data_IF_608040368159
#
_entry.id   IF_608040368159
#
_cell.length_a   1.000
_cell.length_b   1.000
_cell.length_c   1.000
_cell.angle_alpha   90.00
_cell.angle_beta   90.00
_cell.angle_gamma   90.00
#
_symmetry.space_group_name_H-M   'P 1'
#
loop_
_entity.id
_entity.type
_entity.pdbx_description
1 polymer ?
#
# COMPACT_ATOMS: atom_id res chain seq x y z
N UNK A 1 17.37 7.67 -0.96
CA UNK A 1 18.03 6.29 -1.09
C UNK A 1 17.77 5.09 -0.26
N UNK A 2 18.39 5.50 0.90
CA UNK A 2 18.48 4.86 2.69
C UNK A 2 16.90 4.50 2.93
N UNK A 3 16.33 5.56 2.88
CA UNK A 3 14.94 5.62 2.90
C UNK A 3 13.78 4.12 2.55
N UNK A 4 14.31 4.33 1.51
CA UNK A 4 13.27 3.26 0.55
C UNK A 4 14.01 1.75 1.09
N UNK A 5 14.84 1.58 1.11
CA UNK A 5 15.53 0.31 1.52
C UNK A 5 15.12 -0.22 3.05
N UNK A 6 15.07 1.27 3.96
CA UNK A 6 14.74 0.89 5.40
C UNK A 6 12.83 0.44 5.30
N UNK A 7 12.44 1.32 4.53
CA UNK A 7 10.89 0.74 4.63
C UNK A 7 10.70 -0.64 4.33
N UNK A 8 11.55 -1.17 2.87
CA UNK A 8 11.31 -2.49 2.11
C UNK A 8 11.65 -3.38 3.54
N UNK A 9 12.78 -3.12 3.97
CA UNK A 9 12.99 -4.03 5.27
C UNK A 9 12.16 -4.71 6.11
N UNK A 10 11.36 -3.19 6.76
CA UNK A 10 10.33 -2.95 7.88
C UNK A 10 9.15 -4.01 7.94
N UNK A 11 8.73 -3.63 6.06
CA UNK A 11 7.86 -4.19 5.67
C UNK A 11 8.00 -5.30 5.19
N UNK A 12 8.75 -6.05 4.85
CA UNK A 12 9.63 -7.81 4.83
C UNK A 12 9.23 -7.98 6.10
N UNK A 13 10.30 -7.82 7.06
CA UNK A 13 10.28 -8.46 8.22
C UNK A 13 8.85 -8.63 9.20
N UNK A 14 7.88 -7.51 8.50
CA UNK A 14 6.61 -7.46 9.12
C UNK A 14 5.61 -8.62 8.16
N UNK A 15 6.11 -8.68 7.52
CA UNK A 15 5.31 -9.54 6.16
C UNK A 15 6.02 -10.97 6.71
N UNK A 16 6.96 -11.68 6.96
CA UNK A 16 7.21 -12.85 7.49
C UNK A 16 6.67 -12.77 8.80
N UNK A 17 6.40 -12.14 9.66
CA UNK A 17 5.59 -12.59 10.62
C UNK A 17 4.07 -13.43 9.57
N UNK A 18 3.58 -13.45 9.35
CA UNK A 18 2.86 -13.70 8.35
C UNK A 18 3.13 -15.16 7.89
N UNK A 19 3.85 -15.81 7.26
CA UNK A 19 4.66 -16.86 6.43
C UNK A 19 3.96 -18.28 7.25
N UNK A 20 4.13 -18.20 8.54
CA UNK A 20 3.76 -19.50 9.64
C UNK A 20 2.45 -19.90 9.30
N UNK A 21 0.97 -18.57 9.17
CA UNK A 21 0.19 -18.83 8.58
C UNK A 21 -0.32 -19.37 7.27
N UNK A 22 0.45 -18.86 6.41
CA UNK A 22 0.44 -18.73 5.11
C UNK A 22 0.62 -20.36 4.63
N UNK A 23 1.67 -21.08 4.97
CA UNK A 23 2.12 -22.48 5.12
C UNK A 23 0.89 -23.51 5.62
N UNK A 24 0.26 -23.13 6.64
CA UNK A 24 -0.87 -23.42 7.09
C UNK A 24 -2.16 -23.81 6.34
N UNK A 25 -2.17 -22.97 5.70
CA UNK A 25 -3.12 -22.56 4.60
C UNK A 25 -4.14 -21.49 5.34
N UNK A 26 -4.07 -21.20 6.34
CA UNK A 26 -4.80 -20.23 7.27
C UNK A 26 -4.08 -18.47 6.95
N UNK A 27 -5.26 -17.84 6.32
CA UNK A 27 -5.08 -16.24 6.48
C UNK A 27 -4.31 -15.96 5.51
N UNK A 28 -4.69 -16.74 4.38
CA UNK A 28 -3.67 -16.87 2.82
C UNK A 28 -3.55 -15.14 2.05
N UNK A 29 -5.07 -14.55 2.44
CA UNK A 29 -5.19 -13.16 1.75
C UNK A 29 -4.38 -12.27 2.52
N UNK A 30 -4.31 -12.38 4.19
CA UNK A 30 -3.54 -11.45 4.86
C UNK A 30 -2.00 -11.64 4.44
N UNK A 31 -1.82 -12.49 4.05
CA UNK A 31 -0.11 -12.88 3.59
C UNK A 31 -0.07 -13.09 2.24
N UNK A 32 -1.01 -12.83 1.61
CA UNK A 32 -0.72 -12.53 -0.21
C UNK A 32 -1.16 -11.15 -0.36
N UNK A 33 -1.88 -10.42 0.66
CA UNK A 33 -1.44 -8.78 0.34
C UNK A 33 -0.28 -8.12 1.68
N UNK A 34 0.35 -8.69 2.26
CA UNK A 34 1.48 -8.66 2.93
C UNK A 34 3.08 -8.71 1.61
N UNK A 35 3.00 -10.03 1.17
CA UNK A 35 3.61 -9.92 0.26
C UNK A 35 3.79 -9.49 -0.94
N UNK A 36 2.56 -8.85 -1.04
CA UNK A 36 2.20 -7.95 -2.82
C UNK A 36 2.68 -6.65 -2.49
N UNK A 37 2.77 -6.14 -1.27
CA UNK A 37 2.94 -4.89 -0.95
C UNK A 37 4.32 -5.06 -0.84
N UNK A 38 5.09 -5.58 -0.04
CA UNK A 38 6.71 -5.89 -0.03
C UNK A 38 7.32 -5.87 -1.80
N UNK A 39 6.42 -6.88 -1.81
CA UNK A 39 7.24 -6.70 -3.66
C UNK A 39 6.86 -5.46 -4.15
N UNK A 40 6.27 -4.53 -3.93
CA UNK A 40 5.73 -3.42 -4.74
C UNK A 40 7.08 -2.60 -3.97
N UNK A 41 7.26 -2.35 -2.90
CA UNK A 41 8.44 -1.65 -1.99
C UNK A 41 9.60 -2.00 -2.63
N UNK A 42 10.06 -3.21 -2.51
CA UNK A 42 11.07 -3.76 -3.13
C UNK A 42 11.32 -4.00 -4.61
N UNK A 43 10.79 -3.99 -5.51
CA UNK A 43 10.76 -3.87 -6.75
C UNK A 43 10.98 -2.19 -7.34
N UNK A 44 10.65 -1.26 -6.27
CA UNK A 44 10.49 0.24 -6.66
C UNK A 44 12.08 0.55 -6.04
N UNK A 45 13.09 -0.10 -5.20
CA UNK A 45 14.37 0.08 -4.82
C UNK A 45 15.28 -0.07 -5.75
N UNK A 46 16.05 0.99 -5.64
CA UNK A 46 17.12 1.56 -6.84
C UNK A 46 17.82 0.09 -7.37
N UNK A 47 18.55 -0.64 -6.98
CA UNK A 47 19.59 -1.67 -6.69
C UNK A 47 18.58 -2.52 -7.75
N UNK A 48 17.54 -2.85 -6.94
CA UNK A 48 16.09 -3.98 -7.97
C UNK A 48 15.76 -3.61 -8.94
N UNK A 49 15.33 -2.26 -9.13
CA UNK A 49 14.39 -2.04 -10.16
C UNK A 49 15.88 -1.58 -11.56
N UNK A 50 16.65 -1.12 -10.77
CA UNK A 50 17.82 -1.38 -12.37
C UNK A 50 17.99 -2.35 -12.50
N UNK A 51 18.72 -3.58 -12.03
CA UNK A 51 18.75 -5.24 -11.95
C UNK A 51 17.48 -5.65 -13.19
N UNK A 52 16.68 -5.60 -12.61
CA UNK A 52 15.28 -5.81 -13.66
C UNK A 52 15.16 -5.68 -14.93
N UNK A 53 14.98 -4.41 -14.71
CA UNK A 53 14.70 -3.01 -15.68
C UNK A 53 15.90 -3.16 -17.10
N UNK A 54 16.95 -3.49 -16.80
CA UNK A 54 17.69 -3.85 -17.56
C UNK A 54 17.59 -5.53 -18.20
N UNK A 55 16.52 -6.09 -17.91
CA UNK A 55 15.91 -7.69 -18.55
C UNK A 55 14.50 -7.13 -19.22
N UNK A 56 14.37 -6.06 -18.99
CA UNK A 56 12.93 -5.70 -19.63
C UNK A 56 12.80 -5.21 -21.35
N UNK A 57 12.07 -5.54 -21.83
CA UNK A 57 12.24 -5.28 -23.77
C UNK A 57 11.93 -3.49 -23.54
N UNK A 58 11.20 -3.58 -22.88
CA UNK A 58 10.10 -2.35 -22.57
C UNK A 58 10.89 -1.30 -20.98
N UNK A 59 11.33 -0.06 -21.37
CA UNK A 59 11.82 0.72 -20.25
C UNK A 59 10.84 0.73 -19.29
N UNK A 60 11.22 0.76 -18.34
CA UNK A 60 10.06 1.26 -16.67
C UNK A 60 9.01 0.29 -16.26
N UNK A 61 9.07 -1.00 -16.94
CA UNK A 61 7.76 -1.91 -16.90
C UNK A 61 8.11 -2.48 -15.40
N UNK A 62 8.77 -2.57 -15.03
CA UNK A 62 9.03 -2.78 -13.54
C UNK A 62 8.49 -1.85 -12.90
N UNK A 63 8.21 -0.48 -12.78
CA UNK A 63 7.13 0.21 -12.54
C UNK A 63 6.18 0.03 -11.91
N UNK A 64 5.16 -0.16 -13.08
CA UNK A 64 4.00 -1.05 -13.68
C UNK A 64 3.63 -1.85 -12.73
N UNK A 65 4.68 -3.15 -12.61
CA UNK A 65 4.69 -4.53 -12.08
C UNK A 65 4.42 -4.01 -11.17
N UNK A 66 5.30 -2.84 -9.93
CA UNK A 66 5.65 -2.49 -9.04
C UNK A 66 4.13 -2.15 -8.27
N UNK A 67 3.68 -1.08 -9.30
CA UNK A 67 1.83 -0.45 -9.18
C UNK A 67 1.20 -1.87 -9.04
N UNK A 68 0.90 -2.55 -9.86
CA UNK A 68 0.16 -3.36 -9.66
C UNK A 68 -0.03 -3.93 -8.47
N UNK A 69 1.61 -4.96 -7.89
CA UNK A 69 1.79 -5.69 -7.26
C UNK A 69 1.15 -4.60 -6.03
N UNK A 70 1.23 -3.43 -5.71
CA UNK A 70 0.92 -2.55 -4.71
C UNK A 70 -0.74 -2.24 -5.03
N UNK A 71 -1.14 -2.24 -5.60
CA UNK A 71 -2.45 -2.16 -5.59
C UNK A 71 -3.60 -3.53 -5.49
N UNK A 72 -2.58 -4.33 -5.94
CA UNK A 72 -3.72 -6.04 -5.14
C UNK A 72 -3.47 -6.03 -4.33
N UNK A 73 -2.20 -5.42 -3.18
CA UNK A 73 -1.95 -5.55 -2.11
C UNK A 73 -2.69 -4.91 -1.39
N UNK A 74 -3.28 -4.01 -1.48
CA UNK A 74 -4.43 -2.63 -1.13
C UNK A 74 -5.23 -3.47 -1.09
N UNK A 75 -5.72 -3.67 -2.39
CA UNK A 75 -7.19 -4.22 -2.18
C UNK A 75 -7.65 -4.97 -1.71
N UNK A 76 -6.34 -6.25 -1.30
CA UNK A 76 -6.35 -7.78 -0.41
C UNK A 76 -6.76 -6.72 1.31
N UNK A 77 -5.44 -5.95 1.34
CA UNK A 77 -5.54 -5.75 2.85
C UNK A 77 -6.83 -4.83 2.92
N UNK A 78 -7.49 -3.86 2.16
CA UNK A 78 -8.27 -3.18 2.77
C UNK A 78 -9.60 -3.89 2.87
N UNK A 79 -9.68 -5.00 1.68
CA UNK A 79 -11.10 -6.08 2.55
C UNK A 79 -11.07 -6.66 3.39
N UNK A 80 -9.61 -7.08 4.07
CA UNK A 80 -9.66 -7.37 5.17
C UNK A 80 -10.00 -6.77 6.56
N UNK A 81 -9.42 -5.30 6.59
CA UNK A 81 -9.76 -4.48 7.38
C UNK A 81 -11.07 -3.97 7.55
N UNK A 82 -11.91 -3.98 6.14
CA UNK A 82 -13.44 -3.88 5.74
C UNK A 82 -13.89 -5.25 6.62
N UNK A 83 -13.75 -6.24 6.53
CA UNK A 83 -14.32 -7.43 7.05
C UNK A 83 -13.67 -7.61 8.72
N UNK A 84 -12.48 -7.05 9.18
CA UNK A 84 -12.30 -7.03 10.51
C UNK A 84 -13.36 -6.06 11.19
N UNK A 85 -13.70 -5.02 10.30
CA UNK A 85 -14.67 -4.16 11.51
C UNK A 85 -16.17 -4.26 10.84
N UNK A 86 -16.42 -5.55 10.12
CA UNK A 86 -17.95 -5.72 9.86
C UNK A 86 -18.79 -5.13 9.22
N UNK A 87 -18.22 -4.10 7.81
CA UNK A 87 -18.30 -3.14 7.29
C UNK A 87 -18.69 -3.72 5.67
N UNK A 88 -19.49 -4.48 5.51
CA UNK A 88 -19.91 -5.25 4.23
C UNK A 88 -20.30 -4.03 2.78
N UNK A 89 -20.84 -2.87 3.41
CA UNK A 89 -21.10 -1.88 2.06
C UNK A 89 -19.54 -1.28 1.94
N UNK A 90 -18.71 -1.54 2.77
CA UNK A 90 -17.26 -0.53 2.83
C UNK A 90 -16.26 -2.00 1.93
N UNK A 91 -16.71 -2.85 2.33
CA UNK A 91 -16.05 -4.11 1.39
C UNK A 91 -16.54 -4.38 0.31
N UNK A 92 -17.74 -3.70 -0.13
CA UNK A 92 -18.26 -3.91 -1.42
C UNK A 92 -17.55 -3.32 -2.12
N UNK A 93 -17.49 -1.81 -1.61
CA UNK A 93 -16.80 -0.22 -2.89
C UNK A 93 -15.62 -0.72 -2.64
N UNK A 94 -15.01 -1.66 -1.76
CA UNK A 94 -13.10 -1.82 -2.00
C UNK A 94 -13.29 -3.26 -3.18
N UNK A 95 -13.91 -3.92 -2.98
CA UNK A 95 -13.57 -5.67 -3.08
C UNK A 95 -14.96 -6.13 -4.83
N UNK A 96 -15.89 -4.84 -4.63
CA UNK A 96 -16.82 -5.49 -5.65
C UNK A 96 -16.94 -4.60 -6.83
N UNK A 97 -17.79 -4.86 -7.62
CA UNK A 97 -17.76 -4.02 -8.83
C UNK A 97 -16.95 -2.70 -8.56
N UNK A 98 -17.49 -1.56 -7.73
CA UNK A 98 -17.53 -0.57 -7.85
C UNK A 98 -15.88 -0.33 -7.66
N UNK A 99 -15.19 -1.00 -6.68
CA UNK A 99 -13.75 -1.21 -6.53
C UNK A 99 -12.89 -1.97 -7.21
N UNK A 100 -13.06 -2.53 -8.31
CA UNK A 100 -12.89 -3.04 -9.53
C UNK A 100 -12.89 -2.20 -10.75
N UNK A 101 -13.80 -1.32 -10.30
CA UNK A 101 -13.89 -0.17 -11.63
C UNK A 101 -12.50 1.04 -11.33
N UNK A 102 -12.85 0.80 -9.97
CA UNK A 102 -11.81 2.04 -9.82
C UNK A 102 -10.45 1.58 -9.93
N UNK A 103 -10.17 0.16 -9.35
CA UNK A 103 -8.59 -0.05 -9.47
C UNK A 103 -8.29 -0.67 -10.89
N UNK A 104 -9.00 -0.84 -11.60
CA UNK A 104 -8.87 -0.96 -13.30
C UNK A 104 -8.85 0.42 -14.14
N UNK A 105 -9.91 1.55 -13.63
CA UNK A 105 -9.78 2.72 -14.19
C UNK A 105 -8.35 3.71 -13.91
N UNK A 106 -7.82 3.45 -12.75
CA UNK A 106 -6.75 3.80 -12.73
C UNK A 106 -5.23 3.19 -13.27
N UNK A 107 -5.51 1.94 -12.85
CA UNK A 107 -4.59 1.33 -13.54
C UNK A 107 -4.40 1.25 -14.95
N UNK A 108 -5.66 1.26 -15.82
CA UNK A 108 -5.23 1.46 -17.40
C UNK A 108 -5.09 3.12 -17.55
N UNK A 109 -5.65 3.45 -16.80
CA UNK A 109 -4.87 5.28 -16.86
C UNK A 109 -3.12 5.56 -16.92
N UNK A 110 -2.78 4.57 -15.62
CA UNK A 110 -1.46 4.19 -15.57
C UNK A 110 -0.83 3.95 -17.19
N UNK A 111 -0.90 2.81 -17.05
CA UNK A 111 -0.91 2.20 -18.82
C UNK A 111 -1.00 3.07 -19.89
N UNK A 112 -1.80 3.73 -19.98
CA UNK A 112 -1.99 4.73 -21.25
C UNK A 112 -1.00 5.83 -21.11
N UNK A 113 -1.06 6.69 -20.26
CA UNK A 113 -0.24 7.43 -19.50
C UNK A 113 1.68 6.41 -19.66
N UNK A 114 1.62 5.42 -19.10
CA UNK A 114 3.01 4.95 -19.71
C UNK A 114 2.99 5.00 -20.97
N UNK A 115 3.00 4.30 -21.67
CA UNK A 115 2.92 3.79 -23.14
C UNK A 115 2.69 5.38 -24.04
N UNK A 116 1.93 6.30 -23.50
CA UNK A 116 2.54 7.82 -24.53
C UNK A 116 4.04 8.46 -24.07
N UNK A 117 4.52 8.39 -22.83
CA UNK A 117 5.54 8.90 -22.13
C UNK A 117 6.55 7.97 -22.50
N UNK A 118 7.12 8.60 -23.77
CA UNK A 118 8.62 8.54 -23.75
C UNK A 118 9.91 8.71 -23.11
N UNK A 119 10.54 7.95 -22.30
CA UNK A 119 11.07 8.18 -21.00
C UNK A 119 12.91 7.28 -22.21
N UNK A 120 14.08 8.21 -21.82
CA UNK A 120 14.94 7.46 -22.11
C UNK A 120 16.26 7.38 -20.95
N UNK A 121 15.60 7.22 -19.77
CA UNK A 121 16.20 6.77 -18.57
C UNK A 121 15.30 6.21 -17.99
N UNK A 122 15.78 4.76 -17.27
CA UNK A 122 15.20 4.56 -16.33
C UNK A 122 15.60 4.61 -14.83
N UNK A 123 14.13 5.00 -13.91
CA UNK A 123 13.69 5.60 -12.93
C UNK A 123 12.56 5.01 -12.05
N UNK A 124 12.55 4.59 -10.87
CA UNK A 124 10.93 4.33 -10.27
C UNK A 124 10.08 5.67 -10.28
N UNK A 125 8.98 5.11 -10.73
CA UNK A 125 8.20 6.52 -10.57
C UNK A 125 8.44 6.88 -11.98
N UNK A 126 9.48 6.91 -12.96
CA UNK A 126 9.60 8.01 -13.58
C UNK A 126 10.39 9.33 -13.70
N UNK A 127 11.18 9.07 -12.16
CA UNK A 127 11.02 10.33 -11.50
C UNK A 127 12.08 11.08 -12.06
N UNK A 128 13.09 10.79 -13.05
CA UNK A 128 14.39 11.39 -13.68
C UNK A 128 13.29 12.05 -14.72
N UNK A 129 11.80 12.40 -14.89
CA UNK A 129 11.62 12.76 -15.80
C UNK A 129 10.34 13.69 -15.25
N UNK A 130 10.41 14.30 -14.31
CA UNK A 130 9.35 14.87 -13.40
C UNK A 130 8.78 16.69 -14.64
N UNK A 131 9.87 16.83 -15.03
CA UNK A 131 9.95 17.91 -15.75
C UNK A 131 8.53 18.23 -16.98
N UNK A 132 8.10 16.94 -17.19
CA UNK A 132 7.06 16.10 -17.93
C UNK A 132 5.79 16.57 -17.18
N UNK A 133 4.88 17.09 -17.87
CA UNK A 133 3.81 17.21 -16.93
C UNK A 133 2.42 15.48 -16.71
N UNK A 134 3.13 15.12 -17.86
CA UNK A 134 2.32 13.66 -18.11
C UNK A 134 2.84 12.70 -17.03
N UNK A 135 4.16 13.15 -17.24
CA UNK A 135 5.32 12.14 -15.57
C UNK A 135 4.72 12.48 -14.24
N UNK A 136 4.42 13.47 -14.11
CA UNK A 136 3.42 13.90 -12.99
C UNK A 136 2.35 13.64 -12.29
N UNK A 137 1.74 13.50 -13.97
CA UNK A 137 0.16 13.11 -13.46
C UNK A 137 0.21 11.81 -13.63
N UNK A 138 1.33 11.08 -14.06
CA UNK A 138 1.40 9.04 -13.92
C UNK A 138 1.62 9.15 -12.16
N UNK A 139 2.40 9.79 -11.36
CA UNK A 139 3.31 9.88 -10.04
C UNK A 139 2.15 10.50 -9.13
N UNK A 140 1.09 11.06 -9.62
CA UNK A 140 -0.08 11.53 -8.53
C UNK A 140 -1.30 10.53 -9.06
N UNK A 141 -1.56 10.15 -9.80
CA UNK A 141 -2.49 9.07 -10.45
C UNK A 141 -2.24 7.55 -9.47
N UNK A 142 -0.92 6.97 -8.98
CA UNK A 142 -0.48 6.34 -8.22
C UNK A 142 -0.91 6.08 -7.10
N UNK A 143 -1.20 7.79 -6.79
CA UNK A 143 -1.31 7.34 -5.36
C UNK A 143 -3.27 7.36 -4.98
N UNK A 144 -3.79 7.95 -6.22
CA UNK A 144 -5.30 7.94 -5.66
C UNK A 144 -6.18 6.71 -5.53
N UNK A 145 -5.39 5.20 -5.94
CA UNK A 145 -5.82 4.32 -5.40
C UNK A 145 -5.67 3.88 -4.01
N UNK A 146 -4.37 4.51 -3.36
CA UNK A 146 -3.88 4.32 -2.00
C UNK A 146 -4.81 5.21 -1.13
N UNK A 147 -5.69 6.23 -1.74
CA UNK A 147 -6.13 7.38 -1.04
C UNK A 147 -7.00 6.77 -1.04
N UNK A 148 -8.49 6.20 -1.89
CA UNK A 148 -9.75 5.90 -1.73
C UNK A 148 -10.07 4.72 -1.23
N UNK A 149 -8.77 3.76 -1.06
CA UNK A 149 -9.14 2.92 -0.04
C UNK A 149 -8.85 3.44 1.49
N UNK A 150 -8.02 4.18 1.72
CA UNK A 150 -7.88 4.96 2.86
C UNK A 150 -9.34 5.66 3.59
N UNK A 151 -9.64 6.45 2.48
CA UNK A 151 -11.02 7.48 2.45
C UNK A 151 -12.03 6.72 3.16
N UNK A 152 -12.07 5.07 2.14
CA UNK A 152 -13.49 3.95 2.99
C UNK A 152 -12.99 3.60 4.47
N UNK A 153 -12.39 3.62 4.57
CA UNK A 153 -11.63 2.69 5.57
C UNK A 153 -11.67 3.52 6.78
N UNK A 154 -11.29 4.82 6.76
CA UNK A 154 -11.17 5.92 7.53
C UNK A 154 -11.92 6.06 8.77
N UNK A 155 -13.27 5.91 8.47
CA UNK A 155 -14.38 6.37 9.55
C UNK A 155 -14.64 4.79 10.33
N UNK A 156 -14.20 3.85 9.86
CA UNK A 156 -14.22 2.34 10.84
C UNK A 156 -13.32 2.39 11.45
N UNK A 157 -11.91 2.51 10.94
CA UNK A 157 -10.71 2.96 11.54
C UNK A 157 -10.65 4.16 13.16
N UNK A 158 -11.53 5.15 12.94
CA UNK A 158 -11.45 5.99 13.72
C UNK A 158 -12.17 5.62 14.98
N UNK A 159 -13.35 4.65 15.07
CA UNK A 159 -14.13 3.80 16.09
C UNK A 159 -13.02 3.74 16.68
N UNK A 160 -12.42 2.70 16.43
CA UNK A 160 -11.74 1.81 17.02
C UNK A 160 -10.35 2.71 17.87
N UNK A 161 -10.30 4.03 17.72
CA UNK A 161 -9.55 5.14 18.80
C UNK A 161 -9.96 4.90 20.04
N UNK A 162 -11.68 5.03 20.31
CA UNK A 162 -12.10 5.26 21.47
C UNK A 162 -12.43 3.77 22.26
N UNK A 163 -12.01 2.42 21.45
CA UNK A 163 -11.83 1.54 22.45
C UNK A 163 -11.22 1.04 23.84
N UNK A 164 -11.72 0.53 24.70
CA UNK A 164 -10.85 0.07 25.76
C UNK A 164 -9.74 -0.99 25.71
N UNK A 165 -9.90 -1.78 25.04
CA UNK A 165 -8.75 -2.76 24.22
C UNK A 165 -7.63 -2.18 23.37
N UNK A 166 -6.62 -2.34 24.42
CA UNK A 166 -5.57 -1.66 23.95
C UNK A 166 -4.59 -1.95 22.92
N UNK A 167 -5.25 -3.32 22.33
CA UNK A 167 -4.69 -4.06 21.03
C UNK A 167 -4.98 -3.19 20.11
N UNK A 168 -6.66 -3.19 20.27
CA UNK A 168 -7.69 -2.54 19.17
C UNK A 168 -7.19 -1.21 19.04
N UNK A 169 -7.13 -0.43 19.96
CA UNK A 169 -6.86 0.67 19.91
C UNK A 169 -5.36 1.34 18.96
N UNK A 170 -4.27 0.57 19.58
CA UNK A 170 -3.09 0.55 19.09
C UNK A 170 -3.28 0.05 17.50
N UNK A 171 -3.93 -0.12 16.81
CA UNK A 171 -4.06 -0.91 15.32
C UNK A 171 -4.76 0.22 14.95
N UNK A 172 -5.89 0.64 15.83
CA UNK A 172 -6.69 2.11 15.09
C UNK A 172 -5.85 2.90 14.91
N UNK A 173 -4.94 3.62 15.83
CA UNK A 173 -4.28 4.81 16.30
C UNK A 173 -3.13 4.38 14.76
N UNK A 174 -2.55 3.33 14.63
CA UNK A 174 -1.37 3.60 13.28
C UNK A 174 -2.14 3.23 11.73
N UNK A 175 -3.24 2.71 11.84
CA UNK A 175 -4.10 2.62 10.72
C UNK A 175 -4.76 4.14 10.50
N UNK A 176 -5.19 4.56 11.19
CA UNK A 176 -5.73 6.15 11.37
C UNK A 176 -4.68 7.44 10.53
N UNK A 177 -3.29 7.10 11.25
CA UNK A 177 -2.26 7.81 11.20
C UNK A 177 -1.86 7.58 9.27
N UNK A 178 -1.60 6.03 9.03
CA UNK A 178 -1.33 5.79 7.97
C UNK A 178 -2.24 6.11 6.01
N UNK A 179 -3.50 6.12 7.18
CA UNK A 179 -4.42 6.13 6.25
C UNK A 179 -4.63 8.09 5.87
N UNK A 180 -4.36 9.27 6.89
CA UNK A 180 -4.34 10.27 6.76
C UNK A 180 -3.42 10.52 5.99
N UNK A 181 -1.79 10.04 6.19
CA UNK A 181 -1.04 9.94 5.87
C UNK A 181 -1.22 9.64 4.35
N UNK A 182 -1.27 8.97 3.76
CA UNK A 182 -1.83 8.50 2.15
C UNK A 182 -3.03 9.39 1.53
N UNK A 183 -3.90 10.28 2.25
CA UNK A 183 -4.59 11.26 1.87
C UNK A 183 -3.82 12.20 1.64
N UNK A 184 -3.25 12.72 2.60
CA UNK A 184 -2.09 14.08 2.24
C UNK A 184 -1.12 14.06 1.53
N UNK A 185 -0.28 12.56 0.77
CA UNK A 185 0.14 11.96 0.05
C UNK A 185 -0.66 12.56 -1.35
N UNK A 186 -1.89 12.04 -1.77
CA UNK A 186 -2.25 12.31 -2.62
C UNK A 186 -2.57 13.89 -3.09
N UNK A 187 -3.06 14.51 -1.79
CA UNK A 187 -2.97 16.12 -2.12
C UNK A 187 -1.35 16.75 -2.28
N UNK A 188 -0.52 16.37 -1.98
CA UNK A 188 0.87 16.43 -2.42
C UNK A 188 0.92 15.93 -3.83
N UNK A 189 0.26 14.78 -4.29
CA UNK A 189 0.73 14.55 -5.72
C UNK A 189 -0.08 15.56 -6.46
N UNK A 190 -1.36 16.22 -6.17
CA UNK A 190 -1.82 17.35 -6.89
C UNK A 190 -1.01 18.75 -6.96
N UNK A 191 -0.35 18.98 -6.16
CA UNK A 191 0.40 19.95 -5.64
C UNK A 191 1.46 19.64 -6.48
N UNK A 192 1.91 18.55 -6.65
CA UNK A 192 3.06 18.14 -7.68
C UNK A 192 3.08 18.40 -9.23
N UNK A 193 2.04 18.06 -9.75
CA UNK A 193 1.66 18.72 -11.09
C UNK A 193 2.08 19.84 -11.37
N UNK A 194 1.74 20.92 -10.44
CA UNK A 194 2.33 22.41 -10.52
C UNK A 194 3.73 22.81 -9.88
N UNK A 195 4.45 22.30 -8.99
CA UNK A 195 5.17 22.58 -8.34
C UNK A 195 6.05 20.85 -7.91
N UNK A 196 7.16 20.52 -8.82
CA UNK A 196 7.45 19.03 -9.21
C UNK A 196 8.19 18.64 -8.00
N UNK A 197 9.23 20.00 -7.24
CA UNK A 197 9.65 19.60 -5.97
C UNK A 197 8.65 19.02 -4.94
N UNK A 198 7.68 18.95 -5.00
CA UNK A 198 6.97 18.34 -3.78
C UNK A 198 6.91 16.71 -4.13
N UNK A 199 7.44 16.07 -5.37
CA UNK A 199 7.39 14.91 -5.46
C UNK A 199 8.31 14.24 -4.16
N UNK A 200 9.24 15.07 -3.85
CA UNK A 200 10.36 13.99 -2.68
C UNK A 200 9.52 14.00 -1.33
N UNK A 201 9.19 15.06 -1.31
CA UNK A 201 8.48 15.29 0.29
C UNK A 201 7.21 13.87 0.25
N UNK A 202 6.65 14.09 -1.09
CA UNK A 202 5.66 12.95 -1.20
C UNK A 202 5.61 11.85 -0.75
N UNK A 203 7.09 11.63 -1.27
CA UNK A 203 7.70 10.10 -1.50
C UNK A 203 8.13 9.48 -0.02
N UNK A 204 8.57 10.62 0.67
CA UNK A 204 8.65 10.41 2.20
C UNK A 204 7.23 9.81 2.99
N UNK A 205 6.34 10.63 2.57
CA UNK A 205 5.15 10.88 3.40
C UNK A 205 4.48 8.90 2.61
N UNK A 206 4.57 9.21 1.83
CA UNK A 206 3.88 7.28 1.19
C UNK A 206 4.52 6.52 1.91
N UNK A 207 6.21 6.07 2.01
CA UNK A 207 7.21 5.40 2.91
C UNK A 207 6.85 5.64 4.09
N UNK A 208 6.17 6.68 5.01
CA UNK A 208 6.36 6.84 6.39
C UNK A 208 3.71 6.25 6.50
N UNK A 209 3.95 6.34 5.57
CA UNK A 209 2.43 5.98 6.00
C UNK A 209 2.19 4.28 5.96
N UNK A 210 2.65 3.88 4.48
CA UNK A 210 2.95 2.28 4.85
C UNK A 210 3.20 1.57 5.51
N UNK A 211 4.44 2.67 6.30
CA UNK A 211 4.99 1.61 7.44
C UNK A 211 3.97 2.17 8.53
N UNK A 212 3.52 3.14 9.10
CA UNK A 212 2.16 3.39 9.95
C UNK A 212 0.66 2.23 9.57
N UNK A 213 0.76 1.92 8.41
CA UNK A 213 -0.35 0.93 7.60
C UNK A 213 -0.36 -0.54 8.44
N UNK A 214 1.31 -1.37 8.07
CA UNK A 214 1.80 -1.85 8.13
C UNK A 214 2.18 -2.23 9.86
N UNK A 215 2.16 -1.55 10.56
CA UNK A 215 2.19 -1.50 12.04
C UNK A 215 0.68 -1.76 13.02
N UNK A 216 -0.37 -1.10 12.14
CA UNK A 216 -1.87 -1.39 12.33
C UNK A 216 -1.96 -2.86 12.00
N UNK A 217 -1.64 -3.50 10.61
CA UNK A 217 -1.80 -4.56 10.76
C UNK A 217 -1.07 -5.38 11.51
N UNK A 218 0.19 -5.32 11.51
CA UNK A 218 0.80 -5.92 12.24
C UNK A 218 0.29 -6.54 14.29
N UNK A 219 0.05 -5.71 14.44
CA UNK A 219 -0.85 -5.18 16.08
C UNK A 219 -2.22 -6.10 15.93
N UNK A 220 -2.98 -5.55 14.73
CA UNK A 220 -3.92 -6.58 14.87
C UNK A 220 -3.40 -8.43 15.04
N UNK A 221 -3.21 -8.75 13.97
CA UNK A 221 -2.32 -9.98 14.16
C UNK A 221 -1.99 -10.51 15.38
N UNK A 222 -1.02 -9.93 16.00
CA UNK A 222 -0.85 -10.02 17.28
C UNK A 222 -1.02 -10.01 18.24
N UNK A 223 -2.38 -9.07 18.27
CA UNK A 223 -3.47 -9.40 19.08
C UNK A 223 -4.72 -10.88 19.02
N UNK A 224 -4.53 -11.17 17.87
CA UNK A 224 -5.68 -11.92 17.48
C UNK A 224 -4.67 -13.36 17.60
N UNK A 225 -3.80 -13.40 17.55
CA UNK A 225 -2.93 -14.70 18.06
C UNK A 225 -2.80 -14.91 19.72
N UNK A 226 -2.58 -13.84 20.29
CA UNK A 226 -2.71 -13.75 21.71
C UNK A 226 -4.34 -13.95 22.12
N UNK A 227 -5.34 -13.76 21.54
CA UNK A 227 -6.64 -14.02 22.34
C UNK A 227 -7.07 -15.30 21.56
N UNK A 228 -6.36 -15.89 21.00
CA UNK A 228 -6.65 -17.53 20.72
C UNK A 228 -5.79 -18.35 21.52
N UNK A 229 -4.60 -18.13 21.81
CA UNK A 229 -3.55 -18.54 22.95
C UNK A 229 -4.25 -18.51 24.33
N UNK A 230 -5.00 -17.56 24.71
CA UNK A 230 -5.54 -16.79 26.19
C UNK A 230 -6.76 -17.91 25.91
N UNK A 231 -7.78 -18.18 25.11
CA UNK A 231 -9.07 -18.87 25.11
C UNK A 231 -8.39 -20.31 24.78
N UNK A 232 -7.60 -21.04 24.12
CA UNK A 232 -6.79 -22.34 24.68
C UNK A 232 -6.43 -22.65 26.12
N UNK A 233 -5.79 -21.97 26.78
CA UNK A 233 -5.82 -22.15 28.38
C UNK A 233 -6.72 -21.81 29.34
N UNK A 234 -7.90 -21.36 28.93
CA UNK A 234 -9.02 -21.55 29.83
C UNK A 234 -9.57 -22.55 29.19
N UNK A 235 -9.36 -23.51 28.39
CA UNK A 235 -10.31 -24.95 28.31
C UNK A 235 -9.48 -26.31 28.66
N UNK A 236 -8.25 -26.20 29.16
CA UNK A 236 -7.13 -26.97 29.77
C UNK A 236 -7.08 -26.72 31.30
#
# INVERSE_FOLDING_TARGET
MLTGYLIAVVLAALALTRLPSAIRGRNVLIASSAGAIVLAFALITPDVYAALDRFSPIPNLVDLIAKLALFTGLLLAGTQVARAWRAPQTQRRISGLPGALVFLGVFVAEVIIFAVVHTTSSAPDLADNLSSPLVRLYSTLATAYPAYIAALLLPHVRKGLSSSQGATKATSRFLFVGFILAGVRFVLGLVTLLLPATYYVGQVVSGVAAIFVALGLATAFFARIGRQRATRRSFR
#
